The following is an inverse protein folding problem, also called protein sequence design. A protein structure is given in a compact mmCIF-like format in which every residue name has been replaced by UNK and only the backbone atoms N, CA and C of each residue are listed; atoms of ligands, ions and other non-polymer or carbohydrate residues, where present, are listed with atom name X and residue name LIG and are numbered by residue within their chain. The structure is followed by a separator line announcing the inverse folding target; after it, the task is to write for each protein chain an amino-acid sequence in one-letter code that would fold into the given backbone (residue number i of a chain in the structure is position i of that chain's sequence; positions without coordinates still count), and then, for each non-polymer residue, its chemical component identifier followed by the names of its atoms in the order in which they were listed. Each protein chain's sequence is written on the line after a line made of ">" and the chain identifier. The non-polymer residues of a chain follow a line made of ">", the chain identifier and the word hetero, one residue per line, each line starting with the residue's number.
data_IF_982274961993
#
_entry.id   IF_982274961993
#
_cell.length_a   1.000
_cell.length_b   1.000
_cell.length_c   1.000
_cell.angle_alpha   90.00
_cell.angle_beta   90.00
_cell.angle_gamma   90.00
#
_symmetry.space_group_name_H-M   'P 1'
#
loop_
_entity.id
_entity.type
_entity.pdbx_description
1 polymer ?
#
# COMPACT_ATOMS: atom_id res chain seq x y z
N UNK A 1 13.07 -13.36 -6.08
CA UNK A 1 13.38 -11.84 -6.15
C UNK A 1 12.47 -11.14 -6.03
N UNK A 2 11.45 -11.00 -5.09
CA UNK A 2 9.94 -10.18 -4.82
C UNK A 2 10.62 -8.51 -4.65
N UNK A 3 11.85 -7.67 -4.97
CA UNK A 3 12.04 -6.52 -4.68
C UNK A 3 10.88 -5.72 -5.82
N UNK A 4 9.36 -5.49 -5.39
CA UNK A 4 8.83 -4.65 -6.13
C UNK A 4 9.44 -3.30 -5.43
N UNK A 5 10.54 -2.86 -5.18
CA UNK A 5 11.03 -1.70 -4.85
C UNK A 5 11.68 -1.27 -5.98
N UNK A 6 11.35 0.39 -6.75
CA UNK A 6 11.95 0.69 -7.79
C UNK A 6 13.30 0.91 -7.74
N UNK A 7 14.11 0.28 -8.48
CA UNK A 7 15.74 0.65 -8.60
C UNK A 7 15.95 2.23 -8.48
N UNK A 8 15.21 2.94 -8.00
CA UNK A 8 16.13 4.63 -8.21
C UNK A 8 15.69 4.82 -6.51
N UNK A 9 16.83 4.99 -5.85
CA UNK A 9 17.04 5.59 -4.42
C UNK A 9 16.75 7.21 -4.23
N UNK A 10 15.59 7.53 -4.08
CA UNK A 10 15.06 9.03 -4.19
C UNK A 10 15.52 8.79 -2.58
N UNK A 11 15.83 10.57 -2.30
CA UNK A 11 15.81 11.09 -0.75
C UNK A 11 14.78 10.47 0.13
N UNK A 12 13.24 10.70 -0.81
CA UNK A 12 12.17 10.84 -0.12
C UNK A 12 11.90 9.21 0.67
N UNK A 13 13.23 7.90 0.10
CA UNK A 13 12.97 6.94 0.48
C UNK A 13 13.48 6.49 2.34
N UNK A 14 14.31 7.98 2.80
CA UNK A 14 14.76 7.63 4.45
C UNK A 14 13.91 8.45 5.11
N UNK A 15 12.67 9.00 5.13
CA UNK A 15 11.50 9.42 5.71
C UNK A 15 10.59 8.40 6.13
N UNK A 16 10.77 7.93 7.86
CA UNK A 16 9.25 7.02 8.14
C UNK A 16 8.35 7.43 7.80
N UNK A 17 7.90 6.09 7.46
CA UNK A 17 6.38 6.07 6.84
C UNK A 17 4.99 6.79 7.58
N UNK A 18 5.53 6.87 8.68
CA UNK A 18 4.51 7.56 9.57
C UNK A 18 4.36 8.82 9.27
N UNK A 19 5.90 9.95 9.10
CA UNK A 19 5.53 11.05 8.58
C UNK A 19 4.76 11.42 7.41
N UNK A 20 5.32 10.21 6.69
CA UNK A 20 4.21 10.09 4.84
C UNK A 20 3.29 10.36 5.08
N UNK A 21 2.50 9.31 6.15
CA UNK A 21 1.22 8.82 6.04
C UNK A 21 0.80 9.99 7.02
N UNK A 22 1.07 10.55 8.32
CA UNK A 22 0.55 12.02 8.63
C UNK A 22 0.45 12.81 7.72
N UNK A 23 1.66 13.56 7.06
CA UNK A 23 1.16 14.92 5.75
C UNK A 23 0.34 14.12 4.66
N UNK A 24 0.13 13.33 4.73
CA UNK A 24 -0.94 12.69 3.21
C UNK A 24 -2.13 12.47 4.25
N UNK A 25 -2.73 12.61 5.52
CA UNK A 25 -3.66 12.78 6.37
C UNK A 25 -3.93 13.96 6.51
N UNK A 26 -3.27 14.90 6.91
CA UNK A 26 -3.14 16.39 7.05
C UNK A 26 -3.00 17.02 5.58
N UNK A 27 -2.51 17.05 4.09
CA UNK A 27 -3.01 17.21 2.94
C UNK A 27 -4.02 17.07 2.57
N UNK A 28 -5.22 15.50 3.42
CA UNK A 28 -6.09 15.27 2.86
C UNK A 28 -7.08 15.92 3.53
N UNK A 29 -6.67 16.40 5.02
CA UNK A 29 -8.00 16.79 5.31
C UNK A 29 -7.81 18.70 5.26
N UNK A 30 -6.76 19.19 4.51
CA UNK A 30 -7.24 20.68 4.51
C UNK A 30 -7.69 20.50 2.66
N UNK A 31 -7.15 19.30 1.97
CA UNK A 31 -7.75 19.32 0.78
C UNK A 31 -9.08 19.18 0.50
N UNK A 32 -10.11 18.27 1.48
CA UNK A 32 -11.23 18.20 1.90
C UNK A 32 -11.89 20.11 2.55
N UNK A 33 -11.19 20.59 3.40
CA UNK A 33 -11.77 21.94 4.20
C UNK A 33 -11.78 23.05 3.31
N UNK A 34 -10.71 22.68 1.63
CA UNK A 34 -10.81 24.04 1.08
C UNK A 34 -12.04 23.91 0.10
N UNK A 35 -13.14 24.47 -0.43
CA UNK A 35 -13.86 24.50 -1.22
C UNK A 35 -13.58 25.78 -2.30
N UNK A 36 -12.36 26.16 -1.63
CA UNK A 36 -11.42 27.00 -3.75
C UNK A 36 -11.10 26.63 -4.27
N UNK A 37 -12.02 26.73 -5.57
CA UNK A 37 -11.26 26.07 -7.06
C UNK A 37 -9.81 26.64 -7.50
N UNK A 38 -9.31 27.54 -7.02
CA UNK A 38 -7.87 28.07 -7.07
C UNK A 38 -6.96 27.64 -6.36
N UNK A 39 -7.07 27.15 -4.91
CA UNK A 39 -6.75 26.40 -4.19
C UNK A 39 -6.94 25.02 -4.62
N UNK A 40 -7.83 23.98 -5.09
CA UNK A 40 -7.19 22.93 -5.61
C UNK A 40 -6.58 22.69 -6.92
N UNK A 41 -6.46 24.06 -7.59
CA UNK A 41 -5.52 24.37 -8.90
C UNK A 41 -4.09 23.98 -8.72
N UNK A 42 -4.29 24.82 -7.64
CA UNK A 42 -2.82 24.69 -6.92
C UNK A 42 -2.39 23.74 -6.06
N UNK A 43 -3.14 23.08 -5.57
CA UNK A 43 -2.76 21.45 -5.23
C UNK A 43 -2.65 20.51 -5.66
N UNK A 44 -3.17 20.68 -7.32
CA UNK A 44 -2.74 20.07 -8.22
C UNK A 44 -1.91 20.04 -8.88
N UNK A 45 -1.62 21.72 -9.25
CA UNK A 45 -0.26 22.28 -9.97
C UNK A 45 0.73 21.73 -8.97
N UNK A 46 0.78 21.84 -7.32
CA UNK A 46 2.22 21.52 -6.53
C UNK A 46 2.35 20.33 -6.95
N UNK A 47 1.13 18.87 -6.66
CA UNK A 47 1.67 17.66 -6.63
C UNK A 47 2.19 17.08 -8.09
N UNK A 48 1.74 17.77 -9.43
CA UNK A 48 2.20 17.81 -10.28
C UNK A 48 3.09 17.52 -10.61
N UNK A 49 4.06 19.05 -9.93
CA UNK A 49 5.36 19.85 -9.39
C UNK A 49 5.96 18.68 -8.72
N UNK A 50 5.74 17.91 -7.68
CA UNK A 50 6.20 16.93 -6.84
C UNK A 50 6.70 15.35 -8.13
N UNK A 51 5.64 15.22 -8.63
CA UNK A 51 6.24 14.22 -9.49
C UNK A 51 6.94 14.77 -10.82
N UNK A 52 7.36 15.27 -10.75
CA UNK A 52 7.92 15.86 -12.22
C UNK A 52 9.59 16.21 -11.26
N UNK A 53 10.06 16.32 -10.04
CA UNK A 53 11.33 16.54 -9.58
C UNK A 53 12.65 15.26 -9.50
N UNK A 54 11.14 13.95 -9.07
CA UNK A 54 12.42 12.50 -9.25
C UNK A 54 12.67 11.97 -10.49
N UNK A 55 12.06 12.65 -11.77
CA UNK A 55 12.38 11.66 -13.15
C UNK A 55 11.20 11.17 -13.58
N UNK A 56 11.10 11.43 -15.22
CA UNK A 56 10.25 10.89 -15.88
C UNK A 56 9.54 9.57 -15.82
N UNK A 57 10.30 8.63 -15.44
CA UNK A 57 9.74 7.45 -15.26
C UNK A 57 8.64 7.42 -13.62
N UNK A 58 9.01 8.30 -12.74
CA UNK A 58 8.22 8.38 -11.84
C UNK A 58 6.72 9.29 -12.06
N UNK A 59 6.76 10.66 -12.84
CA UNK A 59 6.00 11.38 -13.95
C UNK A 59 4.69 9.72 -14.31
N UNK A 60 5.65 9.21 -15.18
CA UNK A 60 4.05 8.49 -16.11
C UNK A 60 3.81 7.54 -15.16
N UNK A 61 4.28 7.04 -13.82
CA UNK A 61 4.16 6.37 -13.07
C UNK A 61 2.72 7.11 -12.24
N UNK A 62 2.79 7.90 -12.08
CA UNK A 62 1.74 9.28 -11.62
C UNK A 62 0.57 9.26 -12.44
N UNK A 63 0.93 9.94 -13.99
CA UNK A 63 0.03 9.66 -15.06
C UNK A 63 -0.68 8.63 -15.11
N UNK A 64 0.05 7.19 -14.99
CA UNK A 64 -1.50 6.04 -15.39
C UNK A 64 -1.97 5.18 -14.34
N UNK A 65 -1.54 6.21 -13.02
CA UNK A 65 -2.25 5.99 -11.64
C UNK A 65 -4.16 7.19 -12.43
N UNK A 66 -3.32 8.39 -12.20
CA UNK A 66 -4.60 9.32 -12.40
C UNK A 66 -5.23 8.99 -14.15
N UNK A 67 -4.61 8.38 -15.12
CA UNK A 67 -5.53 7.86 -16.30
C UNK A 67 -6.35 7.07 -15.74
N UNK A 68 -6.47 5.78 -15.04
CA UNK A 68 -7.18 5.13 -14.59
C UNK A 68 -8.63 5.24 -13.68
N UNK A 69 -8.59 6.82 -13.38
CA UNK A 69 -9.40 7.11 -12.96
C UNK A 69 -10.44 8.44 -13.87
N UNK A 70 -9.92 7.85 -15.19
CA UNK A 70 -10.93 8.56 -16.61
C UNK A 70 -12.27 8.33 -16.24
N UNK A 71 -12.51 7.00 -16.27
CA UNK A 71 -14.38 6.29 -15.79
C UNK A 71 -15.39 7.48 -14.98
N UNK A 72 -14.33 7.76 -13.94
CA UNK A 72 -15.12 8.55 -13.02
C UNK A 72 -15.07 9.69 -13.30
N UNK A 73 -13.98 10.23 -13.34
CA UNK A 73 -13.80 11.76 -14.37
C UNK A 73 -14.61 12.24 -15.04
N UNK A 74 -14.98 11.69 -15.87
CA UNK A 74 -16.19 11.49 -16.55
C UNK A 74 -17.42 11.73 -16.39
N UNK A 75 -17.88 10.79 -15.01
CA UNK A 75 -19.16 10.56 -15.22
C UNK A 75 -19.58 11.70 -14.13
N UNK A 76 -18.58 12.30 -13.05
CA UNK A 76 -18.73 13.27 -12.08
C UNK A 76 -18.98 14.31 -13.13
N UNK A 77 -18.10 14.61 -14.29
CA UNK A 77 -18.31 15.89 -15.39
C UNK A 77 -19.38 15.75 -15.59
N UNK A 78 -19.76 14.74 -16.63
CA UNK A 78 -21.35 14.66 -17.16
C UNK A 78 -22.25 15.25 -16.63
N UNK A 79 -22.01 13.98 -14.69
CA UNK A 79 -23.55 15.01 -13.72
C UNK A 79 -23.62 16.15 -13.17
N UNK A 80 -22.32 16.77 -13.23
CA UNK A 80 -22.35 18.10 -12.84
C UNK A 80 -23.10 19.36 -13.96
N UNK A 81 -22.28 18.68 -15.52
CA UNK A 81 -22.89 19.35 -16.45
C UNK A 81 -24.34 19.49 -16.55
N UNK A 82 -24.93 18.37 -16.03
CA UNK A 82 -26.70 18.05 -16.16
C UNK A 82 -26.86 19.25 -15.00
N UNK A 83 -26.25 18.97 -14.20
CA UNK A 83 -26.91 19.81 -13.16
C UNK A 83 -26.71 21.41 -13.15
N UNK A 84 -26.13 22.04 -13.39
CA UNK A 84 -25.72 23.02 -13.97
C UNK A 84 -24.48 23.67 -12.60
N UNK A 85 -23.95 22.64 -11.76
CA UNK A 85 -23.06 23.34 -11.31
C UNK A 85 -21.59 22.65 -11.58
N UNK A 86 -20.75 23.17 -12.14
CA UNK A 86 -19.79 22.75 -13.27
C UNK A 86 -18.29 22.98 -12.00
N UNK A 87 -18.54 24.44 -11.34
CA UNK A 87 -17.40 24.75 -10.43
C UNK A 87 -17.42 23.64 -9.81
N UNK A 88 -18.35 23.15 -8.56
CA UNK A 88 -18.36 21.87 -7.88
C UNK A 88 -17.96 20.89 -8.65
N UNK A 89 -18.58 20.17 -9.39
CA UNK A 89 -18.41 19.18 -10.32
C UNK A 89 -16.46 19.23 -10.44
N UNK A 90 -15.79 20.52 -11.09
CA UNK A 90 -14.45 20.73 -10.97
C UNK A 90 -13.62 20.62 -10.06
N UNK A 91 -14.27 21.37 -8.66
CA UNK A 91 -13.35 20.91 -7.36
C UNK A 91 -13.64 19.72 -7.14
N UNK A 92 -14.51 19.09 -7.17
CA UNK A 92 -14.79 17.45 -7.19
C UNK A 92 -13.18 16.69 -7.56
N UNK A 93 -13.43 16.45 -8.46
CA UNK A 93 -12.45 15.72 -10.05
C UNK A 93 -11.11 16.49 -9.35
N UNK A 94 -10.76 17.82 -9.26
CA UNK A 94 -9.07 18.20 -8.75
C UNK A 94 -9.02 17.62 -7.67
N UNK A 95 -9.61 17.48 -6.37
CA UNK A 95 -10.02 16.72 -5.37
C UNK A 95 -9.03 15.54 -5.37
N UNK A 96 -10.12 14.57 -6.00
CA UNK A 96 -10.21 13.57 -6.19
C UNK A 96 -8.79 13.14 -6.99
N UNK A 97 -8.38 13.87 -8.12
CA UNK A 97 -7.14 13.33 -8.68
C UNK A 97 -5.61 14.02 -8.14
N UNK A 98 -6.05 14.77 -6.68
CA UNK A 98 -4.86 15.32 -6.11
C UNK A 98 -4.14 14.27 -4.59
N UNK A 99 -5.61 13.97 -4.66
CA UNK A 99 -5.77 12.72 -3.15
C UNK A 99 -5.03 11.46 -3.67
N UNK A 100 -5.65 11.16 -5.01
CA UNK A 100 -5.33 9.45 -5.47
C UNK A 100 -3.71 9.76 -6.26
N UNK A 101 -3.66 10.78 -6.92
CA UNK A 101 -1.80 11.25 -7.42
C UNK A 101 -1.07 11.26 -5.62
N UNK A 102 -1.31 11.53 -4.60
CA UNK A 102 -0.34 11.85 -3.41
C UNK A 102 -0.58 10.34 -2.72
N UNK A 103 -1.61 9.87 -2.97
CA UNK A 103 -1.75 8.28 -2.18
C UNK A 103 -0.62 7.59 -3.22
N UNK A 104 -0.80 7.27 -4.46
CA UNK A 104 0.09 6.48 -5.17
C UNK A 104 1.65 7.31 -5.15
N UNK A 105 1.95 8.68 -4.88
CA UNK A 105 3.22 8.94 -4.50
C UNK A 105 3.55 8.04 -3.03
N UNK A 106 2.54 8.30 -2.00
CA UNK A 106 3.53 8.12 -0.71
C UNK A 106 3.40 6.69 -1.00
N UNK A 107 2.58 5.52 -1.76
CA UNK A 107 2.65 3.80 -1.96
C UNK A 107 4.12 3.82 -2.95
N UNK A 108 4.04 4.45 -3.75
CA UNK A 108 5.65 4.74 -4.64
C UNK A 108 6.64 4.77 -3.87
N UNK A 109 6.78 5.59 -3.23
CA UNK A 109 7.49 5.80 -1.89
C UNK A 109 8.17 5.47 -0.77
N UNK A 110 7.30 4.25 -0.65
CA UNK A 110 6.93 3.76 1.32
C UNK A 110 7.22 2.41 0.39
N UNK A 111 8.32 1.95 0.95
CA UNK A 111 8.91 0.47 1.03
C UNK A 111 7.62 -0.58 2.23
N UNK A 112 7.31 -1.90 1.67
CA UNK A 112 6.24 -2.66 2.37
C UNK A 112 6.94 -3.06 4.16
N UNK A 113 7.80 -3.28 4.00
CA UNK A 113 8.75 -3.45 5.22
C UNK A 113 8.07 -1.94 6.65
N UNK A 114 8.31 -0.55 5.64
CA UNK A 114 7.93 0.64 6.75
C UNK A 114 6.84 0.77 6.69
N UNK A 115 6.00 0.46 5.97
CA UNK A 115 4.52 0.58 5.89
C UNK A 115 3.89 -0.36 6.74
N UNK A 116 4.40 -2.08 6.99
CA UNK A 116 4.71 -2.66 8.28
C UNK A 116 4.39 -1.78 9.69
N UNK A 117 6.02 -1.70 9.73
CA UNK A 117 6.50 -0.47 10.73
C UNK A 117 5.29 0.13 11.42
N UNK A 118 4.67 1.05 10.44
CA UNK A 118 3.76 2.21 10.60
C UNK A 118 2.97 1.40 10.82
N UNK A 119 2.03 0.61 10.66
CA UNK A 119 0.84 -0.11 11.17
C UNK A 119 1.06 -0.77 12.93
N UNK A 120 2.08 -1.18 12.75
CA UNK A 120 2.89 -1.93 14.18
C UNK A 120 2.43 -0.53 15.35
N UNK A 121 3.31 0.53 15.22
CA UNK A 121 3.23 1.69 15.49
C UNK A 121 2.07 2.05 16.08
N UNK A 122 1.16 1.97 15.09
CA UNK A 122 -0.01 2.59 15.49
C UNK A 122 -1.11 1.36 16.31
N UNK A 123 -0.77 0.07 15.89
CA UNK A 123 -1.49 -0.70 17.01
C UNK A 123 -0.58 -0.67 18.26
N UNK A 124 0.15 0.08 18.67
CA UNK A 124 1.16 -0.29 19.58
C UNK A 124 0.13 0.79 20.98
N UNK A 125 -0.59 1.72 20.50
CA UNK A 125 -1.83 1.66 21.79
C UNK A 125 -2.55 1.15 22.03
N UNK A 126 -2.97 0.16 21.54
CA UNK A 126 -3.90 -0.94 21.55
C UNK A 126 -3.65 -1.97 22.90
N UNK A 127 -2.24 -1.82 23.15
CA UNK A 127 -1.36 -2.63 23.80
C UNK A 127 -2.26 -2.02 25.39
N UNK A 128 -2.64 -0.55 25.96
CA UNK A 128 -2.73 -0.18 26.87
C UNK A 128 -4.37 -0.41 27.14
N UNK A 129 -5.08 -1.36 26.40
CA UNK A 129 -5.99 -1.58 26.36
C UNK A 129 -6.19 -3.42 26.55
N UNK A 130 -5.23 -3.80 27.63
CA UNK A 130 -5.24 -5.07 27.70
C UNK A 130 -4.74 -6.52 27.11
N UNK A 131 -4.42 -6.02 25.53
CA UNK A 131 -4.03 -6.88 24.66
C UNK A 131 -2.38 -7.13 25.33
N UNK A 132 -2.25 -8.57 24.96
CA UNK A 132 -0.89 -9.06 25.14
C UNK A 132 -0.05 -8.29 24.00
N UNK A 133 0.62 -7.65 24.05
CA UNK A 133 1.69 -6.68 23.34
C UNK A 133 3.27 -7.84 22.48
N UNK A 134 3.06 -8.63 23.49
CA UNK A 134 4.46 -9.38 23.47
C UNK A 134 4.12 -10.42 22.42
N UNK A 135 2.97 -11.12 22.49
CA UNK A 135 2.48 -12.33 21.55
C UNK A 135 2.13 -11.45 20.33
N UNK A 136 1.67 -10.49 20.23
CA UNK A 136 0.75 -9.43 19.20
C UNK A 136 2.44 -8.79 18.33
N UNK A 137 2.83 -8.31 18.77
CA UNK A 137 4.69 -8.07 18.64
C UNK A 137 5.19 -9.30 17.88
N UNK A 138 5.37 -10.67 18.52
CA UNK A 138 6.06 -11.71 18.07
C UNK A 138 5.05 -12.18 16.84
N UNK A 139 4.44 -12.14 16.80
CA UNK A 139 2.64 -12.45 15.82
C UNK A 139 3.35 -11.58 14.58
N UNK A 140 3.19 -10.33 14.44
CA UNK A 140 3.72 -9.11 13.37
C UNK A 140 5.06 -9.46 13.27
N UNK A 141 5.92 -9.24 13.65
CA UNK A 141 7.48 -10.01 13.54
C UNK A 141 7.38 -11.15 12.28
N UNK A 142 6.76 -12.02 12.88
CA UNK A 142 6.25 -13.62 12.74
C UNK A 142 5.71 -13.02 10.99
N UNK A 143 5.10 -12.78 11.03
CA UNK A 143 4.07 -12.03 9.31
C UNK A 143 5.24 -11.32 8.64
N UNK A 144 6.13 -10.12 9.37
CA UNK A 144 6.88 -9.68 8.35
C UNK A 144 8.13 -10.18 7.63
N UNK A 145 8.44 -11.45 8.59
CA UNK A 145 9.21 -12.76 7.95
C UNK A 145 8.82 -13.50 7.44
N UNK A 146 7.55 -13.86 7.83
CA UNK A 146 6.85 -14.81 6.92
C UNK A 146 6.31 -14.68 5.61
N UNK A 147 5.59 -13.64 5.53
CA UNK A 147 5.34 -13.22 4.07
C UNK A 147 6.18 -12.79 2.80
N UNK A 148 7.35 -12.85 2.68
CA UNK A 148 8.47 -13.49 1.51
C UNK A 148 8.85 -14.61 1.08
N UNK A 149 8.98 -15.43 2.13
CA UNK A 149 9.12 -16.69 2.56
C UNK A 149 8.02 -17.53 1.62
N UNK A 150 6.97 -17.08 2.10
CA UNK A 150 5.54 -17.95 1.74
C UNK A 150 5.62 -17.10 0.18
N UNK A 151 5.85 -16.09 -0.26
CA UNK A 151 5.50 -15.62 -1.36
C UNK A 151 6.57 -16.30 -2.56
N UNK A 152 7.65 -16.30 -1.92
CA UNK A 152 9.02 -17.49 -3.24
C UNK A 152 8.26 -19.21 -3.10
N UNK A 153 7.94 -19.38 -2.15
CA UNK A 153 7.03 -21.34 -1.89
C UNK A 153 5.88 -20.72 -2.99
N UNK A 154 5.28 -19.59 -2.82
CA UNK A 154 3.96 -20.02 -3.63
C UNK A 154 3.88 -19.88 -5.09
N UNK A 155 5.35 -19.02 -5.44
CA UNK A 155 6.14 -18.71 -6.77
C UNK A 155 6.48 -19.90 -7.16
N UNK A 156 7.29 -21.14 -6.48
CA UNK A 156 8.12 -22.20 -6.75
C UNK A 156 6.91 -23.24 -6.95
N UNK A 157 5.68 -22.82 -6.21
CA UNK A 157 4.88 -24.51 -6.45
C UNK A 157 3.99 -24.28 -7.78
N UNK A 158 3.91 -22.71 -8.14
CA UNK A 158 3.29 -22.27 -9.69
C UNK A 158 4.16 -22.43 -10.40
N UNK A 159 5.44 -22.94 -10.20
CA UNK A 159 6.78 -23.27 -11.43
C UNK A 159 6.57 -24.78 -11.72
N UNK A 160 5.91 -25.39 -10.43
CA UNK A 160 6.24 -26.88 -10.63
C UNK A 160 4.56 -27.33 -11.02
N UNK A 161 4.07 -27.01 -10.57
CA UNK A 161 2.70 -27.04 -11.10
C UNK A 161 2.62 -26.79 -13.36
N UNK A 162 3.55 -25.61 -13.01
CA UNK A 162 3.63 -25.15 -14.58
C UNK A 162 4.13 -26.32 -15.63
N UNK A 163 5.07 -26.74 -14.55
CA UNK A 163 6.13 -28.01 -15.17
C UNK A 163 5.44 -29.09 -15.40
N UNK A 164 4.36 -29.77 -14.91
CA UNK A 164 3.33 -31.16 -14.34
C UNK A 164 2.44 -30.79 -15.13
N UNK A 165 2.22 -29.95 -15.81
CA UNK A 165 0.84 -29.86 -15.88
C UNK A 165 0.33 -28.90 -16.82
N UNK A 166 0.20 -28.86 -18.37
CA UNK A 166 -0.58 -28.19 -19.43
C UNK A 166 -1.32 -26.89 -19.47
N UNK A 167 -2.15 -27.11 -17.63
CA UNK A 167 -2.87 -26.57 -18.01
C UNK A 167 -2.49 -25.01 -16.54
N UNK A 168 -3.00 -23.53 -16.64
CA UNK A 168 -2.58 -23.08 -15.68
C UNK A 168 -2.80 -23.29 -14.13
N UNK A 169 -1.84 -23.06 -13.23
CA UNK A 169 -2.35 -22.45 -12.11
C UNK A 169 -4.03 -22.21 -11.71
N UNK A 170 -4.92 -22.75 -11.18
CA UNK A 170 -5.76 -22.79 -10.53
C UNK A 170 -6.31 -22.67 -9.04
N UNK A 171 -7.46 -22.78 -8.88
CA UNK A 171 -8.00 -23.06 -7.15
C UNK A 171 -7.07 -23.96 -6.67
N UNK A 172 -6.52 -25.09 -7.34
CA UNK A 172 -6.18 -26.25 -6.88
C UNK A 172 -5.00 -26.43 -6.17
N UNK A 173 -4.30 -24.73 -6.25
CA UNK A 173 -2.68 -24.41 -6.25
C UNK A 173 -2.76 -24.13 -4.33
N UNK A 174 -3.74 -23.97 -3.78
CA UNK A 174 -4.66 -23.06 -2.75
C UNK A 174 -4.51 -23.99 -1.47
N UNK A 175 -4.44 -25.46 -1.83
CA UNK A 175 -5.20 -26.68 -0.77
C UNK A 175 -2.99 -27.47 -0.40
N UNK A 176 -2.16 -27.03 -1.58
CA UNK A 176 -1.14 -27.67 -1.50
C UNK A 176 -0.35 -26.63 -0.37
N UNK A 177 -0.65 -25.43 -1.66
CA UNK A 177 0.20 -24.14 -0.07
C UNK A 177 -0.34 -23.71 1.21
N UNK A 178 -1.70 -23.79 1.16
CA UNK A 178 -2.05 -24.13 2.98
C UNK A 178 -1.64 -25.44 3.71
N UNK A 179 -1.30 -26.35 3.30
CA UNK A 179 -0.07 -27.38 3.74
C UNK A 179 0.91 -26.66 4.08
N UNK A 180 1.77 -26.48 2.97
CA UNK A 180 2.94 -26.13 3.16
C UNK A 180 2.85 -24.83 4.62
N UNK A 181 2.27 -23.99 4.48
CA UNK A 181 2.25 -22.75 5.35
C UNK A 181 1.78 -23.15 7.06
N UNK A 182 1.08 -24.33 7.16
CA UNK A 182 0.66 -25.19 8.51
C UNK A 182 2.40 -25.45 8.93
N UNK A 183 2.63 -26.26 7.71
CA UNK A 183 3.95 -27.32 8.05
C UNK A 183 4.91 -26.62 8.72
N UNK A 184 5.10 -25.28 8.17
CA UNK A 184 5.79 -24.07 8.15
C UNK A 184 5.62 -23.15 9.82
N UNK A 185 4.21 -23.21 10.20
CA UNK A 185 3.77 -22.43 11.08
C UNK A 185 4.27 -23.83 12.37
N UNK A 186 3.87 -25.08 12.29
CA UNK A 186 4.15 -26.18 13.20
C UNK A 186 6.05 -25.96 13.45
N UNK A 187 6.58 -26.22 12.25
CA UNK A 187 8.13 -25.88 12.42
C UNK A 187 8.52 -24.81 13.29
N UNK A 188 7.77 -23.81 13.13
CA UNK A 188 8.22 -22.61 13.54
C UNK A 188 8.00 -22.68 15.06
N UNK A 189 6.67 -22.86 15.84
CA UNK A 189 5.95 -22.91 17.09
C UNK A 189 7.02 -24.01 17.91
N UNK A 190 7.55 -25.06 17.37
CA UNK A 190 8.48 -25.86 17.50
C UNK A 190 10.03 -25.70 17.96
N UNK A 191 10.24 -24.45 17.28
CA UNK A 191 11.35 -24.08 17.21
C UNK A 191 11.58 -22.40 18.37
N UNK A 192 10.06 -22.11 18.28
CA UNK A 192 10.30 -21.11 19.40
C UNK A 192 10.31 -21.86 20.65
N UNK A 193 9.49 -22.84 20.97
CA UNK A 193 9.08 -23.53 22.35
C UNK A 193 10.72 -24.29 23.00
N UNK A 194 11.09 -24.66 21.86
CA UNK A 194 12.49 -24.71 22.16
C UNK A 194 13.31 -23.96 22.44
N UNK A 195 13.00 -22.63 21.99
CA UNK A 195 14.01 -21.54 22.73
C UNK A 195 13.96 -20.84 23.88
N UNK A 196 12.74 -21.29 24.43
CA UNK A 196 12.24 -20.67 25.61
C UNK A 196 10.94 -19.74 25.75
N UNK A 197 10.26 -20.09 24.12
CA UNK A 197 9.14 -19.16 23.83
C UNK A 197 8.16 -19.10 24.95
N UNK A 198 7.46 -17.84 24.84
CA UNK A 198 6.68 -17.35 25.85
C UNK A 198 5.26 -18.91 26.23
N UNK A 199 5.54 -19.38 27.73
CA UNK A 199 4.07 -19.98 28.24
C UNK A 199 2.84 -19.53 28.43
N UNK A 200 2.00 -19.97 27.94
CA UNK A 200 0.83 -19.11 28.07
C UNK A 200 0.71 -18.68 29.41
#
# INVERSE_FOLDING_TARGET
>A
MISLTSPVKTRAHRWPAGVKLGLLCAATVILFMQQNIAFQVAAFAGTAAIYCLPGTAFARAGARAVWRLWPFVVLVAVWHLIVGAGEQGAIIVLRMLTAVALANLVTMTTSLSQMIAAVMWLAAPLAKIGLNTRALALGIALVVRFTPALADKGTALTQAWAARSPRRASWRIIVPFAVLAIDDAEYVAEALRARGGTNP
#
